data_IF_391861494278
#
_entry.id   IF_391861494278
#
_cell.length_a   1.000
_cell.length_b   1.000
_cell.length_c   1.000
_cell.angle_alpha   90.00
_cell.angle_beta   90.00
_cell.angle_gamma   90.00
#
_symmetry.space_group_name_H-M   'P 1'
#
loop_
_entity.id
_entity.type
_entity.pdbx_description
1 polymer ?
#
# COMPACT_ATOMS: atom_id res chain seq x y z
N UNK A 1 -31.14 -11.01 6.33
CA UNK A 1 -30.60 -12.64 6.51
C UNK A 1 -29.68 -12.59 5.57
N UNK A 2 -30.00 -11.28 4.20
CA UNK A 2 -29.21 -11.51 3.23
C UNK A 2 -27.92 -10.88 3.39
N UNK A 3 -28.00 -9.44 3.68
CA UNK A 3 -26.04 -8.80 4.22
C UNK A 3 -25.31 -10.36 4.94
N UNK A 4 -26.20 -10.69 5.91
CA UNK A 4 -24.82 -12.01 7.27
C UNK A 4 -24.72 -13.30 5.93
N UNK A 5 -24.90 -13.18 4.96
CA UNK A 5 -24.44 -14.13 3.84
C UNK A 5 -23.34 -13.64 2.88
N UNK A 6 -23.32 -12.83 2.39
CA UNK A 6 -22.58 -11.72 1.93
C UNK A 6 -21.20 -11.21 2.84
N UNK A 7 -21.02 -11.16 3.94
CA UNK A 7 -20.23 -10.75 4.72
C UNK A 7 -19.28 -12.18 4.77
N UNK A 8 -20.13 -12.91 4.91
CA UNK A 8 -19.34 -14.95 5.30
C UNK A 8 -18.35 -15.11 3.99
N UNK A 9 -18.96 -14.69 2.52
CA UNK A 9 -18.00 -15.05 1.49
C UNK A 9 -17.05 -14.24 1.15
N UNK A 10 -17.07 -13.22 2.09
CA UNK A 10 -16.29 -11.69 1.29
C UNK A 10 -14.46 -11.86 2.57
N UNK A 11 -14.92 -13.07 3.59
CA UNK A 11 -13.50 -12.79 4.61
C UNK A 11 -12.52 -13.54 3.87
N UNK A 12 -10.83 -13.24 4.33
CA UNK A 12 -10.09 -14.72 4.16
C UNK A 12 -9.90 -15.60 5.25
N UNK A 13 -9.24 -16.30 4.68
CA UNK A 13 -9.84 -17.77 5.51
C UNK A 13 -8.34 -17.58 6.54
N UNK A 14 -8.21 -18.11 7.87
CA UNK A 14 -6.86 -18.23 8.55
C UNK A 14 -5.43 -18.21 7.61
N UNK A 15 -5.93 -19.46 6.94
CA UNK A 15 -4.40 -19.61 6.06
C UNK A 15 -4.34 -18.36 5.00
N UNK A 16 -5.12 -17.93 4.60
CA UNK A 16 -4.83 -16.64 3.75
C UNK A 16 -4.17 -15.70 4.43
N UNK A 17 -4.66 -14.87 5.75
CA UNK A 17 -4.15 -14.17 6.63
C UNK A 17 -2.72 -14.40 6.79
N UNK A 18 -2.41 -16.19 6.99
CA UNK A 18 -1.32 -16.50 7.55
C UNK A 18 -0.12 -15.98 6.45
N UNK A 19 -0.36 -17.24 5.31
CA UNK A 19 0.30 -16.48 3.57
C UNK A 19 0.54 -15.47 3.20
N UNK A 20 -0.54 -13.72 3.72
CA UNK A 20 -0.50 -12.57 3.67
C UNK A 20 0.77 -11.95 4.17
N UNK A 21 0.47 -12.43 6.16
CA UNK A 21 1.51 -12.28 6.59
C UNK A 21 2.96 -12.38 6.62
N UNK A 22 3.21 -13.73 6.46
CA UNK A 22 4.51 -14.38 5.51
C UNK A 22 5.33 -13.79 4.65
N UNK A 23 4.03 -13.65 3.26
CA UNK A 23 4.98 -12.64 1.85
C UNK A 23 5.28 -11.57 2.48
N UNK A 24 4.51 -10.49 3.15
CA UNK A 24 5.03 -8.89 4.42
C UNK A 24 6.18 -9.00 4.39
N UNK A 25 6.44 -10.09 5.66
CA UNK A 25 7.51 -10.04 6.05
C UNK A 25 8.33 -10.27 5.49
N UNK A 26 8.51 -11.19 4.75
CA UNK A 26 9.35 -11.74 3.33
C UNK A 26 9.46 -10.78 2.49
N UNK A 27 8.89 -9.90 2.18
CA UNK A 27 8.82 -8.46 1.02
C UNK A 27 10.04 -7.42 1.65
N UNK A 28 9.56 -7.58 3.09
CA UNK A 28 10.40 -6.53 3.74
C UNK A 28 12.18 -6.89 3.83
N UNK A 29 12.33 -8.27 4.69
CA UNK A 29 13.72 -8.89 4.05
C UNK A 29 14.33 -8.77 2.84
N UNK A 30 13.55 -8.86 1.97
CA UNK A 30 13.74 -9.05 0.75
C UNK A 30 14.38 -7.49 -0.34
N UNK A 31 13.90 -6.60 0.45
CA UNK A 31 13.05 -5.01 -0.11
C UNK A 31 14.76 -4.45 0.80
N UNK A 32 14.73 -4.37 1.77
CA UNK A 32 15.65 -3.15 2.48
C UNK A 32 17.00 -3.88 3.27
N UNK A 33 17.71 -3.21 3.34
CA UNK A 33 18.95 -3.54 4.15
C UNK A 33 18.62 -3.96 5.58
N UNK A 34 19.76 -5.07 5.64
CA UNK A 34 19.57 -5.65 6.96
C UNK A 34 19.34 -4.84 8.23
N UNK A 35 19.94 -3.81 7.99
CA UNK A 35 20.10 -3.24 9.66
C UNK A 35 18.50 -2.09 9.52
N UNK A 36 17.92 -1.80 8.51
CA UNK A 36 16.69 -1.37 8.45
C UNK A 36 15.51 -2.72 8.56
N UNK A 37 15.84 -3.54 8.16
CA UNK A 37 14.88 -4.77 8.32
C UNK A 37 14.96 -5.51 9.86
N UNK A 38 15.92 -5.08 10.53
CA UNK A 38 16.23 -5.76 11.88
C UNK A 38 15.59 -4.43 13.04
N UNK A 39 15.41 -3.40 12.50
CA UNK A 39 14.15 -2.57 13.36
C UNK A 39 12.73 -2.65 12.94
N UNK A 40 12.57 -2.95 11.86
CA UNK A 40 10.91 -3.08 11.12
C UNK A 40 10.30 -4.16 11.66
N UNK A 41 10.64 -5.69 11.55
CA UNK A 41 10.56 -7.10 11.69
C UNK A 41 10.27 -7.33 13.01
N UNK A 42 11.20 -7.09 13.86
CA UNK A 42 10.37 -7.11 15.66
C UNK A 42 9.72 -6.70 16.01
N UNK A 43 9.78 -5.40 15.40
CA UNK A 43 8.40 -4.22 15.94
C UNK A 43 7.51 -4.70 15.34
N UNK A 44 7.46 -4.96 14.08
CA UNK A 44 5.43 -6.17 13.47
C UNK A 44 5.31 -7.12 13.98
N UNK A 45 6.49 -7.68 14.26
CA UNK A 45 6.02 -9.07 15.11
C UNK A 45 5.59 -8.67 16.53
N UNK A 46 6.29 -7.80 17.10
CA UNK A 46 5.44 -7.39 18.64
C UNK A 46 4.09 -7.05 18.52
N UNK A 47 3.43 -6.97 17.40
CA UNK A 47 2.09 -6.51 17.38
C UNK A 47 1.59 -7.21 15.92
N UNK A 48 2.24 -9.00 16.19
CA UNK A 48 1.62 -9.56 15.46
C UNK A 48 0.14 -9.78 14.76
N UNK A 49 0.04 -9.99 15.86
CA UNK A 49 -1.73 -10.57 16.38
C UNK A 49 -2.46 -9.55 15.41
N UNK A 50 -2.08 -8.34 16.00
CA UNK A 50 -3.34 -7.15 15.62
C UNK A 50 -2.98 -6.61 14.49
N UNK A 51 -1.66 -6.80 13.52
CA UNK A 51 -1.45 -6.34 12.60
C UNK A 51 -2.12 -7.15 11.42
N UNK A 52 -2.30 -8.71 11.71
CA UNK A 52 -2.60 -9.75 11.13
C UNK A 52 -4.29 -9.95 10.97
N UNK A 53 -4.99 -9.19 11.70
CA UNK A 53 -6.56 -9.26 12.36
C UNK A 53 -7.08 -8.04 11.60
N UNK A 54 -6.13 -6.95 11.75
CA UNK A 54 -6.99 -5.45 11.39
C UNK A 54 -7.30 -5.04 9.94
N UNK A 55 -8.58 -4.89 10.07
CA UNK A 55 -9.58 -4.07 9.06
C UNK A 55 -8.69 -2.92 7.99
N UNK A 56 -8.41 -2.81 6.55
CA UNK A 56 -8.55 -1.90 6.06
C UNK A 56 -9.34 -0.95 6.34
N UNK A 57 -10.49 -0.75 6.19
CA UNK A 57 -11.28 0.35 6.43
C UNK A 57 -12.53 -0.21 7.47
N UNK A 58 -13.42 1.28 7.91
CA UNK A 58 -14.95 1.19 8.83
C UNK A 58 -15.76 0.55 8.25
N UNK A 59 -15.74 0.84 7.09
CA UNK A 59 -17.26 0.41 6.36
C UNK A 59 -17.38 -1.01 5.43
N UNK A 60 -18.06 -1.65 5.17
CA UNK A 60 -17.94 -2.97 5.03
C UNK A 60 -18.02 -2.61 2.96
N UNK A 61 -18.45 -1.58 2.53
CA UNK A 61 -18.53 -0.97 1.51
C UNK A 61 -17.38 0.00 1.23
N UNK A 62 -16.27 0.04 1.80
CA UNK A 62 -15.31 0.47 1.55
C UNK A 62 -13.98 -0.97 1.16
N UNK A 63 -12.65 -0.70 0.52
CA UNK A 63 -12.05 -1.61 0.59
C UNK A 63 -11.60 -2.20 1.70
N UNK A 64 -11.53 -3.54 1.89
CA UNK A 64 -10.97 -4.41 2.59
C UNK A 64 -11.41 -4.37 4.34
N UNK A 65 -12.55 -3.94 4.46
CA UNK A 65 -13.41 -3.84 5.80
C UNK A 65 -13.88 -5.13 6.84
N UNK A 66 -12.90 -6.04 6.92
CA UNK A 66 -12.78 -7.52 7.18
C UNK A 66 -11.35 -7.90 8.25
N UNK A 67 -11.87 -8.81 9.02
CA UNK A 67 -9.85 -9.33 9.64
C UNK A 67 -9.00 -9.66 8.56
N UNK A 68 -8.09 -9.24 8.81
CA UNK A 68 -6.93 -9.24 7.29
C UNK A 68 -7.21 -8.22 6.23
N UNK A 69 -8.06 -7.54 6.23
CA UNK A 69 -7.69 -6.85 4.94
C UNK A 69 -6.99 -5.58 5.26
N UNK A 70 -5.91 -4.96 6.27
CA UNK A 70 -5.14 -4.30 6.18
C UNK A 70 -3.70 -4.84 4.92
N UNK A 71 -3.32 -6.43 5.83
CA UNK A 71 -2.38 -6.85 4.91
C UNK A 71 -2.38 -7.64 3.68
N UNK A 72 -3.64 -7.66 3.47
CA UNK A 72 -4.48 -7.78 1.97
C UNK A 72 -4.47 -6.99 0.90
N UNK A 73 -4.50 -5.21 1.56
CA UNK A 73 -4.84 -4.21 0.90
C UNK A 73 -3.14 -3.55 0.86
N UNK A 74 -2.28 -3.53 1.57
CA UNK A 74 -0.71 -3.42 1.30
C UNK A 74 -0.07 -3.99 0.62
N UNK A 75 -0.51 -5.53 0.36
CA UNK A 75 0.24 -6.51 -1.05
C UNK A 75 -0.27 -5.97 -2.11
N UNK A 76 -1.59 -5.66 -2.25
CA UNK A 76 -1.93 -5.38 -3.54
C UNK A 76 -1.71 -3.96 -3.89
N UNK A 77 -1.36 -3.04 -2.97
CA UNK A 77 -0.63 -1.86 -2.61
C UNK A 77 0.61 -1.41 -3.88
N UNK A 78 1.39 -2.69 -3.24
CA UNK A 78 2.67 -3.23 -2.97
C UNK A 78 2.64 -3.38 -5.36
N UNK A 79 1.65 -4.75 -5.03
CA UNK A 79 1.68 -5.27 -6.56
C UNK A 79 1.18 -4.34 -7.48
N UNK A 80 0.35 -3.21 -7.21
CA UNK A 80 0.12 -2.25 -8.08
C UNK A 80 1.46 -1.05 -8.21
N UNK A 81 1.65 -0.95 -7.62
CA UNK A 81 2.62 0.31 -7.69
C UNK A 81 4.16 -0.46 -7.92
N UNK A 82 4.70 -1.74 -7.84
CA UNK A 82 5.29 -2.21 -8.98
C UNK A 82 5.25 -2.36 -10.79
N UNK A 83 4.18 -2.64 -10.94
CA UNK A 83 3.22 -2.64 -12.07
C UNK A 83 3.29 -1.05 -12.56
N UNK A 84 2.55 -0.21 -12.18
CA UNK A 84 2.98 1.31 -12.19
C UNK A 84 4.18 1.63 -12.45
N UNK A 85 5.28 1.77 -11.87
CA UNK A 85 6.73 1.75 -11.79
C UNK A 85 6.79 1.45 -12.96
N UNK A 86 6.81 0.05 -13.76
CA UNK A 86 7.35 -0.47 -14.88
C UNK A 86 6.67 0.12 -15.76
N UNK A 87 5.14 0.66 -15.89
CA UNK A 87 4.54 0.97 -17.19
C UNK A 87 4.98 2.96 -17.27
N UNK A 88 5.45 3.10 -15.94
CA UNK A 88 5.76 4.50 -16.06
C UNK A 88 7.13 4.45 -16.67
N UNK A 89 7.94 3.67 -16.28
CA UNK A 89 9.29 3.99 -17.56
C UNK A 89 9.69 3.67 -18.57
N UNK A 90 8.20 2.54 -18.96
CA UNK A 90 8.00 2.22 -20.39
C UNK A 90 7.13 3.14 -21.09
N UNK A 91 6.30 4.02 -20.49
CA UNK A 91 6.07 5.22 -20.85
C UNK A 91 6.94 6.51 -21.54
N UNK A 92 7.73 6.37 -21.00
CA UNK A 92 9.22 7.12 -21.16
C UNK A 92 9.33 8.18 -19.59
N UNK A 93 8.50 8.13 -18.60
CA UNK A 93 8.67 8.69 -17.39
C UNK A 93 10.13 8.61 -16.79
N UNK A 94 10.72 9.18 -15.52
CA UNK A 94 11.86 9.39 -15.34
C UNK A 94 11.81 8.86 -14.09
N UNK A 95 12.59 7.65 -13.63
CA UNK A 95 12.86 6.84 -12.64
C UNK A 95 13.63 7.02 -11.75
N UNK A 96 14.56 8.40 -12.08
CA UNK A 96 16.07 8.10 -11.64
C UNK A 96 15.88 9.44 -10.43
N UNK A 97 14.87 9.78 -10.04
CA UNK A 97 14.56 11.00 -9.34
C UNK A 97 13.92 10.48 -7.55
N UNK A 98 13.67 8.68 -7.42
CA UNK A 98 13.51 8.16 -6.36
C UNK A 98 14.30 6.74 -6.89
N UNK A 99 14.58 6.04 -5.63
CA UNK A 99 15.08 4.35 -5.80
C UNK A 99 13.70 3.71 -5.99
N UNK A 100 14.21 2.57 -6.53
CA UNK A 100 12.98 1.15 -6.05
C UNK A 100 13.04 0.87 -4.66
N UNK A 101 13.87 0.99 -4.12
CA UNK A 101 13.99 0.65 -2.91
C UNK A 101 12.58 1.56 -1.23
N UNK A 102 12.64 2.93 -2.12
CA UNK A 102 12.01 3.89 -1.36
C UNK A 102 10.54 4.12 -2.13
N UNK A 103 10.22 2.97 -3.58
CA UNK A 103 8.66 3.16 -3.32
C UNK A 103 8.50 1.88 -2.63
N UNK A 104 8.41 0.98 -2.64
CA UNK A 104 8.35 -0.58 -1.98
C UNK A 104 8.37 0.10 -0.68
N UNK A 105 9.37 0.91 0.19
CA UNK A 105 9.21 1.13 1.31
C UNK A 105 7.74 1.98 1.47
N UNK A 106 8.00 3.11 0.88
CA UNK A 106 6.49 3.80 0.76
C UNK A 106 5.07 2.93 0.79
N UNK A 107 5.05 2.06 -0.14
CA UNK A 107 3.71 1.17 -0.70
C UNK A 107 3.80 0.44 0.83
N UNK A 108 4.59 -0.05 1.33
CA UNK A 108 4.85 -0.99 2.49
C UNK A 108 4.11 -0.72 3.74
N UNK A 109 4.56 0.78 3.99
CA UNK A 109 4.10 0.82 5.08
C UNK A 109 3.13 2.62 5.07
N UNK A 110 2.90 2.93 4.06
CA UNK A 110 1.60 3.77 4.32
C UNK A 110 0.61 4.28 5.19
N UNK A 111 0.01 3.08 5.17
CA UNK A 111 -0.99 2.69 5.92
C UNK A 111 -0.90 2.41 7.52
N UNK A 112 0.23 2.07 7.81
CA UNK A 112 0.70 1.75 8.75
C UNK A 112 0.60 1.93 10.25
N UNK A 113 -0.04 3.26 10.37
CA UNK A 113 -0.92 3.86 11.32
C UNK A 113 -2.27 3.26 11.66
N UNK A 114 -2.74 2.29 10.76
CA UNK A 114 -4.11 1.73 10.75
C UNK A 114 -3.51 0.60 12.03
N UNK A 115 -2.63 0.02 12.19
CA UNK A 115 -2.28 -0.44 13.60
C UNK A 115 -2.97 0.21 15.13
N UNK A 116 -3.11 1.79 14.69
CA UNK A 116 -3.12 2.35 16.19
C UNK A 116 -1.78 2.76 16.79
N UNK A 117 -1.87 2.59 18.06
CA UNK A 117 -0.71 2.95 19.43
C UNK A 117 -0.42 1.81 19.82
N UNK A 118 0.64 1.84 21.30
CA UNK A 118 0.95 0.51 22.26
C UNK A 118 -0.16 0.67 22.82
N UNK A 119 -1.09 1.79 23.18
CA UNK A 119 -2.34 1.75 24.06
C UNK A 119 -3.52 0.81 23.51
N UNK A 120 -3.84 1.42 21.85
CA UNK A 120 -4.79 0.09 21.67
C UNK A 120 -4.71 -0.12 19.58
N UNK A 121 -5.75 -0.55 19.53
CA UNK A 121 -6.03 -0.49 17.83
C UNK A 121 -6.37 0.85 17.32
N UNK A 122 -6.22 1.08 16.18
CA UNK A 122 -7.37 2.09 15.48
C UNK A 122 -8.50 1.82 15.15
N UNK A 123 -8.97 0.46 15.02
CA UNK A 123 -10.17 0.06 14.71
C UNK A 123 -11.08 -0.49 15.81
N UNK A 124 -11.77 -0.86 16.26
CA UNK A 124 -12.90 -1.83 17.26
C UNK A 124 -13.94 -2.09 16.27
N UNK A 125 -14.78 -3.21 16.46
CA UNK A 125 -15.97 -3.78 16.25
C UNK A 125 -17.07 -2.71 16.49
N UNK A 126 -17.22 -2.44 16.05
CA UNK A 126 -18.84 -1.13 16.19
C UNK A 126 -19.89 -2.33 16.90
N UNK A 127 -20.10 -2.33 18.14
CA UNK A 127 -21.09 -2.64 18.57
C UNK A 127 -22.33 -2.12 18.42
N UNK A 128 -22.63 -0.62 18.07
CA UNK A 128 -23.91 -0.45 17.50
C UNK A 128 -24.59 -0.99 16.33
N UNK A 129 -24.85 -1.74 16.94
CA UNK A 129 -26.36 -2.52 15.71
C UNK A 129 -26.85 -1.65 14.77
N UNK A 130 -27.17 -0.22 15.03
CA UNK A 130 -27.92 0.93 13.86
C UNK A 130 -26.64 0.81 12.81
N UNK A 131 -25.51 1.44 13.41
CA UNK A 131 -24.76 1.53 12.56
C UNK A 131 -24.01 0.59 11.31
N UNK A 132 -23.91 -0.86 11.75
CA UNK A 132 -23.74 -1.98 11.19
C UNK A 132 -25.31 -1.74 10.56
N UNK A 133 -26.38 -2.14 10.57
CA UNK A 133 -27.50 -2.54 10.08
C UNK A 133 -27.48 -1.35 8.86
N UNK A 134 -27.83 -0.06 9.15
CA UNK A 134 -27.89 0.66 8.54
C UNK A 134 -26.71 1.57 7.74
N UNK A 135 -25.66 1.87 8.23
CA UNK A 135 -24.65 2.82 7.28
C UNK A 135 -23.66 1.40 7.18
N UNK A 136 -23.38 -0.10 7.44
CA UNK A 136 -22.23 -0.77 6.98
C UNK A 136 -20.71 -1.08 7.80
N UNK A 137 -21.24 0.05 9.04
CA UNK A 137 -20.14 0.42 9.65
C UNK A 137 -19.51 -0.47 10.71
N UNK A 138 -18.74 -1.31 10.41
CA UNK A 138 -18.78 -2.51 11.31
C UNK A 138 -17.65 -2.41 12.17
N UNK A 139 -16.79 -1.30 12.13
CA UNK A 139 -15.85 -1.08 12.65
C UNK A 139 -16.05 0.96 12.67
N UNK A 140 -15.67 1.13 14.27
CA UNK A 140 -15.31 1.97 15.43
C UNK A 140 -14.18 2.54 14.92
N UNK A 141 -14.04 3.72 14.56
CA UNK A 141 -12.40 4.26 15.19
C UNK A 141 -12.66 4.63 17.29
N UNK A 142 -11.17 3.95 17.70
CA UNK A 142 -10.67 3.90 18.87
C UNK A 142 -10.45 5.31 19.58
N UNK A 143 -11.06 5.41 20.46
CA UNK A 143 -10.93 7.02 20.77
C UNK A 143 -10.21 7.32 22.01
N UNK A 144 -9.46 5.73 22.51
CA UNK A 144 -8.88 5.85 23.65
C UNK A 144 -7.11 6.11 23.27
N UNK A 145 -7.26 6.12 21.69
CA UNK A 145 -5.61 6.57 21.05
C UNK A 145 -5.90 8.10 21.11
N UNK A 146 -4.47 8.90 21.17
CA UNK A 146 -4.19 9.95 20.49
C UNK A 146 -4.85 10.47 19.13
N UNK A 147 -5.77 11.26 19.09
CA UNK A 147 -6.28 11.74 17.52
C UNK A 147 -4.83 12.22 16.77
N UNK A 148 -4.54 11.30 15.60
CA UNK A 148 -3.80 11.59 14.70
C UNK A 148 -4.40 10.71 12.81
N UNK A 149 -4.03 11.80 11.90
CA UNK A 149 -4.37 11.12 10.44
C UNK A 149 -3.81 9.73 10.47
N UNK A 150 -3.97 8.56 9.58
CA UNK A 150 -3.06 7.61 9.36
C UNK A 150 -1.91 7.54 9.05
N UNK A 151 -1.53 8.54 8.08
CA UNK A 151 -0.21 8.96 7.41
C UNK A 151 0.87 9.35 8.39
N UNK A 152 0.08 10.11 9.52
CA UNK A 152 1.05 11.13 10.35
C UNK A 152 1.43 10.10 11.77
N UNK A 153 0.63 8.98 11.82
CA UNK A 153 0.83 7.67 12.40
C UNK A 153 1.71 6.91 12.02
N UNK A 154 1.46 6.63 10.62
CA UNK A 154 2.45 5.55 9.78
C UNK A 154 3.98 6.48 10.09
N UNK A 155 3.95 7.32 9.90
CA UNK A 155 5.59 7.99 9.91
C UNK A 155 6.08 8.09 11.43
N UNK A 156 4.66 8.58 12.51
CA UNK A 156 5.65 8.96 14.00
C UNK A 156 5.95 7.44 14.79
N UNK A 157 5.30 6.30 13.95
CA UNK A 157 5.57 5.10 14.51
C UNK A 157 6.62 4.35 14.15
N UNK A 158 7.21 4.64 12.48
CA UNK A 158 9.22 4.38 12.22
C UNK A 158 9.29 5.15 12.74
N UNK A 159 9.56 6.39 12.79
CA UNK A 159 10.22 7.39 13.92
C UNK A 159 10.30 6.63 15.46
N UNK A 160 9.54 6.42 16.10
CA UNK A 160 9.30 5.30 17.46
C UNK A 160 10.74 4.58 17.77
N UNK A 161 10.78 3.52 16.28
CA UNK A 161 11.30 2.45 16.55
C UNK A 161 12.62 2.94 15.73
N UNK A 162 13.21 4.11 15.61
CA UNK A 162 13.91 4.64 15.07
C UNK A 162 14.29 4.29 13.26
N UNK A 163 13.76 4.34 12.83
CA UNK A 163 13.55 3.55 11.36
C UNK A 163 13.60 5.04 10.85
N UNK A 164 14.93 5.38 9.76
CA UNK A 164 15.13 6.78 8.99
C UNK A 164 14.28 6.56 8.03
N UNK A 165 13.36 7.27 7.46
CA UNK A 165 12.20 7.77 6.48
C UNK A 165 12.75 8.83 5.48
N UNK A 166 13.06 8.72 4.36
CA UNK A 166 13.95 9.39 3.53
C UNK A 166 12.73 10.23 2.97
N UNK A 167 13.24 11.68 2.37
CA UNK A 167 11.98 12.88 2.08
C UNK A 167 11.42 12.25 1.38
N UNK A 168 11.58 11.43 0.45
CA UNK A 168 10.69 10.96 -1.16
C UNK A 168 9.65 9.92 0.11
N UNK A 169 10.21 8.57 0.73
CA UNK A 169 9.24 8.18 1.29
C UNK A 169 8.18 8.73 2.23
N UNK A 170 8.79 10.03 2.61
CA UNK A 170 8.21 10.71 4.06
C UNK A 170 7.00 10.99 2.92
N UNK A 171 7.26 11.79 2.29
CA UNK A 171 6.35 12.83 1.19
C UNK A 171 5.32 11.24 0.53
N UNK A 172 5.84 11.03 0.18
CA UNK A 172 4.51 9.24 -0.63
C UNK A 172 3.76 9.15 0.39
N UNK A 173 4.22 8.67 1.92
CA UNK A 173 3.34 8.47 2.67
C UNK A 173 2.42 9.59 3.47
N UNK A 174 2.89 10.64 3.41
CA UNK A 174 2.66 11.84 4.19
C UNK A 174 1.07 12.13 3.22
N UNK A 175 1.10 11.99 1.91
CA UNK A 175 0.34 12.13 0.78
C UNK A 175 -0.46 10.72 0.15
N UNK A 176 -0.07 10.15 0.58
CA UNK A 176 -1.02 8.50 -0.45
C UNK A 176 -2.34 8.86 -0.76
N UNK A 177 -3.18 9.55 0.35
CA UNK A 177 -5.03 9.82 0.38
C UNK A 177 -5.32 10.36 -1.01
N UNK A 178 -4.07 11.28 -1.26
CA UNK A 178 -4.33 12.43 -2.31
C UNK A 178 -5.55 13.18 -2.44
N UNK A 179 -6.09 13.85 -3.38
CA UNK A 179 -7.39 14.42 -3.01
C UNK A 179 -8.04 14.40 -1.81
N UNK A 180 -8.10 13.33 -1.43
CA UNK A 180 -9.08 13.10 -0.41
C UNK A 180 -9.28 13.82 0.59
N UNK A 181 -7.64 14.02 1.08
CA UNK A 181 -7.44 15.21 2.21
C UNK A 181 -6.96 16.09 1.72
N UNK A 182 -8.02 17.06 2.13
CA UNK A 182 -7.76 18.59 1.76
C UNK A 182 -6.49 19.12 1.33
N UNK A 183 -5.56 19.02 2.92
CA UNK A 183 -4.66 19.43 3.60
C UNK A 183 -3.27 18.95 2.12
N UNK A 184 -3.30 17.73 1.77
CA UNK A 184 -2.77 17.33 0.18
C UNK A 184 -2.73 18.45 -0.95
N UNK A 185 -3.70 19.12 -1.35
CA UNK A 185 -3.92 19.95 -2.38
C UNK A 185 -2.43 21.12 -2.65
N UNK A 186 -1.74 21.09 -1.81
CA UNK A 186 -0.54 21.96 -1.79
C UNK A 186 0.52 21.47 -2.31
N UNK A 187 0.07 19.94 -2.21
CA UNK A 187 1.20 18.80 -3.44
C UNK A 187 1.22 18.68 -4.78
N UNK A 188 -0.04 18.14 -4.84
CA UNK A 188 -1.11 18.07 -6.12
C UNK A 188 -1.23 18.90 -6.65
N UNK A 189 -1.55 20.17 -6.68
CA UNK A 189 -2.23 21.61 -7.64
C UNK A 189 -1.26 22.35 -7.66
N UNK A 190 -0.12 22.55 -7.09
CA UNK A 190 0.82 23.70 -7.21
C UNK A 190 1.51 22.91 -8.54
N UNK A 191 1.57 24.01 -9.76
CA UNK A 191 2.75 24.10 -10.47
C UNK A 191 3.61 25.42 -10.56
N UNK A 192 3.75 25.90 -9.49
CA UNK A 192 4.74 26.83 -8.88
C UNK A 192 6.47 25.82 -8.50
N UNK A 193 7.42 26.44 -8.80
CA UNK A 193 8.50 25.64 -9.21
C UNK A 193 8.86 25.22 -7.25
N UNK A 194 8.81 26.21 -6.83
CA UNK A 194 8.74 26.32 -5.06
C UNK A 194 7.87 25.34 -4.62
N UNK A 195 7.19 25.00 -5.12
CA UNK A 195 5.77 24.12 -4.40
C UNK A 195 5.82 22.64 -5.10
N UNK A 196 5.96 22.78 -5.82
CA UNK A 196 6.13 21.22 -6.95
C UNK A 196 6.43 20.36 -6.46
N UNK A 197 5.97 18.94 -6.36
CA UNK A 197 6.53 17.87 -6.65
C UNK A 197 7.49 17.82 -6.90
N UNK A 198 9.08 17.15 -6.31
CA UNK A 198 10.11 17.24 -6.88
C UNK A 198 10.54 15.43 -7.74
N UNK A 199 9.42 14.29 -7.22
CA UNK A 199 9.18 12.90 -7.82
C UNK A 199 7.95 13.13 -7.70
N UNK A 200 7.65 11.74 -8.60
CA UNK A 200 6.42 11.27 -9.12
C UNK A 200 5.83 10.32 -8.37
N UNK A 201 7.34 10.08 -7.49
CA UNK A 201 6.92 9.08 -6.28
C UNK A 201 5.45 9.23 -5.27
N UNK A 202 5.01 10.29 -4.96
CA UNK A 202 3.70 10.44 -4.09
C UNK A 202 2.78 10.08 -5.38
N UNK A 203 2.83 10.74 -6.75
CA UNK A 203 1.40 10.38 -7.30
C UNK A 203 1.54 8.83 -7.68
N UNK A 204 2.82 8.29 -8.12
CA UNK A 204 2.43 6.80 -8.31
C UNK A 204 2.20 6.24 -7.29
N UNK A 205 2.24 6.26 -5.81
CA UNK A 205 1.64 5.62 -4.54
C UNK A 205 0.16 5.80 -4.42
N UNK A 206 0.02 7.28 -4.52
CA UNK A 206 -1.37 7.74 -4.20
C UNK A 206 -2.50 6.91 -5.72
N UNK A 207 -1.58 6.63 -6.55
CA UNK A 207 -2.17 5.91 -8.26
C UNK A 207 -2.78 4.13 -7.48
N UNK A 208 -1.41 3.83 -6.98
CA UNK A 208 -1.80 2.68 -6.70
C UNK A 208 -2.54 2.52 -5.52
N UNK A 209 -2.47 2.91 -4.66
CA UNK A 209 -3.28 3.22 -3.46
C UNK A 209 -4.77 3.13 -3.80
N UNK A 210 -5.12 3.97 -4.95
CA UNK A 210 -6.49 4.14 -5.05
C UNK A 210 -6.88 3.11 -6.16
N UNK A 211 -6.12 2.69 -7.04
CA UNK A 211 -5.94 1.15 -8.11
C UNK A 211 -6.58 -0.14 -7.18
N UNK A 212 -5.72 0.13 -6.32
CA UNK A 212 -6.16 -1.18 -5.30
C UNK A 212 -7.86 -1.07 -4.36
N UNK A 213 -7.72 0.44 -4.18
CA UNK A 213 -8.86 0.39 -3.58
C UNK A 213 -9.78 -0.07 -4.56
N UNK A 214 -10.16 0.39 -5.79
CA UNK A 214 -10.82 0.51 -6.97
C UNK A 214 -11.34 -1.33 -6.82
N UNK A 215 -10.27 -2.04 -7.07
CA UNK A 215 -9.98 -2.82 -7.60
C UNK A 215 -10.80 -4.08 -6.33
N UNK A 216 -10.78 -3.62 -5.11
CA UNK A 216 -10.88 -4.36 -4.07
C UNK A 216 -12.76 -4.07 -3.84
N UNK A 217 -12.86 -2.82 -3.86
CA UNK A 217 -14.83 -2.28 -3.95
C UNK A 217 -15.17 -3.22 -5.55
N UNK A 218 -14.69 -3.69 -6.29
CA UNK A 218 -14.95 -4.44 -7.44
C UNK A 218 -15.35 -6.06 -7.27
N UNK A 219 -14.28 -6.35 -6.83
CA UNK A 219 -14.24 -7.85 -5.78
C UNK A 219 -15.72 -7.38 -4.68
N UNK A 220 -15.55 -6.61 -3.54
CA UNK A 220 -16.85 -6.65 -3.09
C UNK A 220 -18.17 -6.68 -3.55
N UNK A 221 -18.36 -5.59 -4.26
CA UNK A 221 -19.30 -5.21 -5.40
C UNK A 221 -19.79 -6.72 -5.92
N UNK A 222 -19.04 -7.50 -6.75
CA UNK A 222 -19.42 -8.28 -7.31
C UNK A 222 -19.53 -9.65 -6.20
N UNK A 223 -19.29 -10.04 -5.48
CA UNK A 223 -19.65 -11.17 -3.92
C UNK A 223 -18.45 -12.07 -4.86
N UNK A 224 -17.21 -11.60 -5.10
CA UNK A 224 -16.48 -12.19 -5.40
C UNK A 224 -15.48 -12.65 -4.39
N UNK A 225 -14.68 -13.93 -4.02
CA UNK A 225 -13.47 -14.17 -2.79
C UNK A 225 -12.66 -13.41 -2.97
N UNK A 226 -12.04 -12.57 -1.76
CA UNK A 226 -10.89 -12.11 -1.89
C UNK A 226 -9.38 -13.43 -1.67
N UNK A 227 -9.21 -13.10 -2.56
CA UNK A 227 -7.69 -14.24 -2.92
C UNK A 227 -6.55 -13.43 -2.76
N UNK A 228 -5.58 -14.25 -2.06
CA UNK A 228 -3.62 -13.49 -2.02
C UNK A 228 -3.36 -12.90 -3.54
N UNK A 229 -3.04 -11.81 -3.65
CA UNK A 229 -2.88 -11.28 -4.95
C UNK A 229 -1.68 -12.75 -5.70
N UNK A 230 -1.60 -13.08 -6.36
CA UNK A 230 -1.22 -14.36 -7.11
C UNK A 230 -0.03 -13.70 -7.35
N UNK A 231 1.05 -14.22 -6.98
CA UNK A 231 2.87 -14.02 -7.69
C UNK A 231 2.10 -14.24 -9.50
N UNK A 232 2.48 -13.43 -10.21
CA UNK A 232 3.06 -13.69 -11.39
C UNK A 232 4.49 -13.92 -10.86
N UNK A 233 4.97 -15.24 -11.85
CA UNK A 233 6.34 -15.54 -12.32
C UNK A 233 6.74 -14.86 -13.19
N UNK A 234 7.39 -13.36 -12.78
CA UNK A 234 8.09 -12.32 -13.99
C UNK A 234 8.73 -13.60 -14.43
N UNK A 235 8.46 -13.51 -15.77
CA UNK A 235 9.48 -14.52 -16.72
C UNK A 235 10.38 -13.68 -17.09
N UNK A 236 11.76 -14.14 -16.92
CA UNK A 236 12.72 -12.47 -17.52
C UNK A 236 12.32 -12.68 -18.87
N UNK A 237 12.16 -11.36 -19.25
CA UNK A 237 12.36 -10.85 -20.86
C UNK A 237 13.11 -11.45 -21.47
N UNK A 238 13.95 -12.41 -22.70
CA UNK A 238 14.84 -12.85 -22.84
C UNK A 238 15.67 -11.26 -23.53
N UNK A 239 16.47 -10.99 -22.86
CA UNK A 239 17.24 -10.44 -23.63
C UNK A 239 17.33 -10.11 -25.35
N UNK A 240 16.57 -9.73 -26.28
CA UNK A 240 17.05 -9.60 -27.78
C UNK A 240 18.20 -9.65 -27.85
N UNK A 241 18.24 -10.73 -28.33
CA UNK A 241 20.25 -11.12 -29.38
C UNK A 241 19.65 -9.32 -29.99
N UNK A 242 20.90 -8.37 -30.07
CA UNK A 242 21.11 -7.44 -30.65
C UNK A 242 20.88 -8.03 -32.50
N UNK A 243 20.25 -7.24 -32.68
CA UNK A 243 20.13 -7.06 -34.04
C UNK A 243 21.88 -6.89 -34.64
N UNK A 244 22.48 -7.50 -35.55
CA UNK A 244 23.71 -7.57 -35.86
C UNK A 244 23.87 -6.93 -37.80
N UNK A 245 22.55 -5.99 -37.87
CA UNK A 245 22.55 -5.63 -39.39
C UNK A 245 22.84 -4.16 -39.27
N UNK A 246 23.17 -3.52 -38.33
CA UNK A 246 24.04 -1.84 -38.64
C UNK A 246 25.15 -1.64 -38.77
N UNK A 247 26.00 -2.26 -39.46
CA UNK A 247 27.52 -2.37 -39.80
C UNK A 247 27.53 -2.50 -41.24
N UNK A 248 26.87 -1.62 -42.27
CA UNK A 248 26.98 -1.94 -43.77
C UNK A 248 26.73 -0.59 -44.15
N UNK A 249 26.54 0.48 -44.12
CA UNK A 249 26.43 1.94 -44.56
C UNK A 249 27.44 3.26 -44.19
N UNK A 250 28.56 3.02 -44.32
CA UNK A 250 29.79 4.26 -44.24
C UNK A 250 31.09 3.79 -45.01
N UNK A 251 31.00 3.42 -46.14
CA UNK A 251 31.79 3.20 -47.08
C UNK A 251 31.74 3.04 -48.23
N UNK A 252 31.70 4.30 -49.00
CA UNK A 252 31.63 4.80 -50.17
C UNK A 252 31.89 6.62 -50.66
N UNK A 253 32.68 7.36 -50.93
CA UNK A 253 32.93 8.41 -51.91
C UNK A 253 33.61 9.16 -50.76
N UNK A 254 34.67 8.87 -50.83
CA UNK A 254 36.20 10.34 -51.56
C UNK A 254 35.90 11.72 -50.64
#
# INVERSE_FOLDING_TARGET
EMFLIQDIYNMLSAEQIQVNWERYIKLIKESFSKERADLLIPFLEKYQDRIMMMPSSAKNWHHSAFAGGYINHVLRVFDCAIKLYNAWGEMGGNLSTYTLEEMKFAALFHDLGKMGQQQGEYFEPNDSKWHVDKLGQIYKFNTDIPAMKIPERSLFLLQEIGCKVSHNEYIAIKVHDGLYDDSNKFYFISNQKETRLRTHLPILLQQANHMAAQIEFEIWDNGEEFKTPIKEKIKPKNASKGDKTLRAASKVNT
#
